data_IF_137793640591
#
_entry.id   IF_137793640591
#
_cell.length_a   1.000
_cell.length_b   1.000
_cell.length_c   1.000
_cell.angle_alpha   90.00
_cell.angle_beta   90.00
_cell.angle_gamma   90.00
#
_symmetry.space_group_name_H-M   'P 1'
#
loop_
_entity.id
_entity.type
_entity.pdbx_description
1 polymer ?
#
# COMPACT_ATOMS: atom_id res chain seq x y z
N UNK A 1 7.86 -1.49 4.83
CA UNK A 1 6.84 -0.65 4.10
C UNK A 1 5.32 -1.18 3.82
N UNK A 2 4.32 -0.31 3.65
CA UNK A 2 2.80 -0.95 3.96
C UNK A 2 2.20 -0.67 2.67
N UNK A 3 1.47 -1.35 1.72
CA UNK A 3 0.52 -1.48 0.77
C UNK A 3 -1.08 -1.85 0.92
N UNK A 4 -1.87 -1.09 0.86
CA UNK A 4 -3.08 -1.45 1.33
C UNK A 4 -4.27 -1.47 0.05
N UNK A 5 -4.54 -2.77 -0.53
CA UNK A 5 -5.66 -2.88 -1.48
C UNK A 5 -6.44 -3.41 -1.56
N UNK A 6 -7.69 -2.96 -2.19
CA UNK A 6 -8.82 -3.69 -2.58
C UNK A 6 -8.60 -4.91 -2.94
N UNK A 7 -8.81 -5.84 -2.44
CA UNK A 7 -8.92 -6.99 -3.16
C UNK A 7 -8.98 -8.12 -3.68
N UNK A 8 -10.12 -7.51 -4.84
CA UNK A 8 -10.45 -7.77 -5.75
C UNK A 8 -9.56 -6.93 -7.21
N UNK A 9 -8.42 -6.13 -6.73
CA UNK A 9 -8.10 -5.93 -7.77
C UNK A 9 -7.03 -6.68 -8.56
N UNK A 10 -6.56 -6.66 -9.80
CA UNK A 10 -6.00 -7.40 -10.27
C UNK A 10 -4.18 -7.76 -9.93
N UNK A 11 -3.97 -6.35 -9.04
CA UNK A 11 -2.82 -6.28 -8.78
C UNK A 11 -2.14 -6.85 -7.70
N UNK A 12 -3.90 -7.54 -6.48
CA UNK A 12 -3.84 -8.08 -5.67
C UNK A 12 -3.05 -9.91 -6.29
N UNK A 13 -3.25 -10.05 -7.47
CA UNK A 13 -2.96 -11.77 -7.79
C UNK A 13 -1.60 -11.39 -8.10
N UNK A 14 -0.99 -10.43 -9.00
CA UNK A 14 0.56 -10.39 -9.12
C UNK A 14 1.03 -10.21 -7.87
N UNK A 15 0.78 -9.72 -6.76
CA UNK A 15 1.75 -9.74 -5.71
C UNK A 15 1.89 -11.32 -5.06
N UNK A 16 1.23 -11.80 -5.31
CA UNK A 16 0.83 -13.41 -4.55
C UNK A 16 1.49 -14.28 -5.45
N UNK A 17 1.60 -13.92 -7.30
CA UNK A 17 2.20 -14.79 -8.33
C UNK A 17 3.56 -14.26 -8.07
N UNK A 18 4.15 -12.89 -8.07
CA UNK A 18 5.60 -12.46 -7.77
C UNK A 18 5.74 -11.37 -6.73
N UNK A 19 6.19 -11.79 -5.90
CA UNK A 19 6.32 -11.13 -4.51
C UNK A 19 7.18 -9.88 -4.58
N UNK A 20 7.73 -9.47 -5.55
CA UNK A 20 8.95 -8.92 -5.99
C UNK A 20 8.38 -7.10 -6.24
N UNK A 21 8.37 -6.31 -5.47
CA UNK A 21 7.98 -4.49 -6.59
C UNK A 21 9.24 -3.95 -6.29
N UNK A 22 9.03 -2.54 -7.08
CA UNK A 22 9.60 -1.80 -7.11
C UNK A 22 8.98 -0.32 -6.92
N UNK A 23 8.87 0.66 -5.80
CA UNK A 23 8.42 1.37 -5.38
C UNK A 23 9.21 3.28 -5.92
N UNK A 24 8.35 3.65 -6.51
CA UNK A 24 9.41 5.19 -7.41
C UNK A 24 8.27 5.84 -6.40
N UNK A 25 9.37 7.17 -6.40
CA UNK A 25 9.21 8.16 -5.56
C UNK A 25 9.81 8.87 -6.43
N UNK A 26 8.95 10.60 -6.88
CA UNK A 26 9.50 11.56 -7.54
C UNK A 26 9.58 12.86 -7.29
N UNK A 27 10.15 13.20 -7.15
CA UNK A 27 10.27 14.57 -6.56
C UNK A 27 9.40 15.57 -7.91
N UNK A 28 8.18 15.96 -7.43
CA UNK A 28 7.72 16.95 -8.86
C UNK A 28 7.71 17.92 -8.68
N UNK A 29 8.95 18.66 -8.37
CA UNK A 29 9.33 20.00 -8.44
C UNK A 29 10.55 19.53 -9.98
N UNK A 30 11.09 18.53 -9.44
CA UNK A 30 12.55 18.12 -10.51
C UNK A 30 12.51 16.14 -10.73
N UNK A 31 12.09 16.43 -11.97
CA UNK A 31 12.03 14.47 -12.14
C UNK A 31 12.89 13.93 -12.55
N UNK A 32 14.06 14.35 -12.84
CA UNK A 32 15.53 13.84 -12.29
C UNK A 32 16.10 13.52 -10.83
N UNK A 33 15.31 14.28 -9.68
CA UNK A 33 15.56 13.80 -8.36
C UNK A 33 14.60 12.60 -7.97
N UNK A 34 14.85 11.66 -7.55
CA UNK A 34 13.95 10.01 -7.47
C UNK A 34 14.35 9.54 -6.84
N UNK A 35 14.15 8.51 -5.95
CA UNK A 35 13.96 7.38 -5.18
C UNK A 35 13.52 6.17 -5.65
N UNK A 36 14.27 4.64 -5.61
CA UNK A 36 13.68 3.86 -5.64
C UNK A 36 13.78 3.10 -4.75
N UNK A 37 12.97 2.18 -4.42
CA UNK A 37 12.77 1.17 -3.01
C UNK A 37 12.22 -0.34 -3.51
N UNK A 38 13.05 -1.17 -3.92
CA UNK A 38 12.61 -2.38 -4.47
C UNK A 38 12.32 -2.98 -2.85
N UNK A 39 11.63 -3.95 -2.75
CA UNK A 39 11.01 -4.64 -2.05
C UNK A 39 10.60 -5.92 -2.03
N UNK A 40 10.22 -6.71 -1.27
CA UNK A 40 9.70 -8.66 -1.64
C UNK A 40 8.75 -8.66 -0.84
N UNK A 41 7.38 -8.54 -0.66
CA UNK A 41 5.98 -8.83 0.00
C UNK A 41 6.79 -10.10 1.19
N UNK A 42 6.81 -9.43 2.33
CA UNK A 42 6.98 -10.44 3.54
C UNK A 42 5.16 -11.39 4.20
N UNK A 43 4.47 -10.29 4.19
CA UNK A 43 3.30 -10.85 4.61
C UNK A 43 2.06 -10.36 4.13
N UNK A 44 0.99 -10.73 3.64
CA UNK A 44 -0.27 -10.68 2.87
C UNK A 44 -1.34 -10.62 4.72
N UNK A 45 -2.25 -9.87 4.92
CA UNK A 45 -3.45 -9.80 5.98
C UNK A 45 -4.34 -9.25 5.34
N UNK A 46 -5.23 -9.89 5.24
CA UNK A 46 -6.63 -10.03 4.81
C UNK A 46 -8.08 -9.38 5.81
N UNK A 47 -8.46 -8.38 5.98
CA UNK A 47 -9.38 -7.85 6.57
C UNK A 47 -10.16 -8.78 7.29
N UNK A 48 -10.28 -9.34 6.60
CA UNK A 48 -11.36 -10.89 6.85
C UNK A 48 -10.56 -12.04 8.31
N UNK A 49 -9.09 -11.42 8.62
CA UNK A 49 -8.39 -12.00 9.45
C UNK A 49 -9.10 -12.00 10.89
N UNK A 50 -9.13 -12.64 11.95
CA UNK A 50 -9.62 -12.68 12.68
C UNK A 50 -8.57 -12.21 13.94
N UNK A 51 -7.85 -12.03 14.12
CA UNK A 51 -7.06 -11.42 15.08
C UNK A 51 -6.20 -10.42 14.25
N UNK A 52 -5.72 -10.46 12.99
CA UNK A 52 -4.81 -9.50 12.40
C UNK A 52 -5.99 -8.41 11.23
N UNK A 53 -7.22 -8.75 11.01
CA UNK A 53 -7.79 -7.87 10.42
C UNK A 53 -8.20 -6.54 10.67
N UNK A 54 -8.21 -6.26 11.68
CA UNK A 54 -8.51 -5.10 12.43
C UNK A 54 -7.48 -4.00 12.18
N UNK A 55 -6.07 -4.06 11.45
CA UNK A 55 -5.20 -4.05 11.26
C UNK A 55 -5.04 -3.11 10.02
N UNK A 56 -5.82 -3.68 9.20
CA UNK A 56 -5.92 -3.54 7.84
C UNK A 56 -7.04 -2.35 7.71
N UNK A 57 -8.16 -2.34 8.49
CA UNK A 57 -9.06 -1.00 8.65
C UNK A 57 -8.21 -0.06 9.06
N UNK A 58 -7.41 -0.23 10.26
CA UNK A 58 -7.26 0.98 11.13
C UNK A 58 -5.61 2.02 9.92
N UNK A 59 -5.05 0.86 9.01
CA UNK A 59 -4.21 1.47 8.44
C UNK A 59 -4.45 2.51 7.52
N UNK A 60 -5.62 2.11 6.68
CA UNK A 60 -6.54 2.75 5.67
C UNK A 60 -7.14 3.95 6.26
N UNK A 61 -7.41 3.78 7.70
CA UNK A 61 -8.38 5.31 8.13
C UNK A 61 -7.50 6.24 8.53
N UNK A 62 -6.11 5.52 8.78
CA UNK A 62 -5.11 6.11 8.78
C UNK A 62 -4.59 7.13 7.75
N UNK A 63 -4.28 6.22 6.43
CA UNK A 63 -4.38 7.43 5.41
C UNK A 63 -5.13 8.38 4.60
N UNK A 64 -6.50 7.58 5.18
CA UNK A 64 -7.92 8.63 4.57
C UNK A 64 -7.80 10.26 5.77
N UNK A 65 -6.97 10.01 6.97
CA UNK A 65 -7.05 10.97 7.96
C UNK A 65 -5.93 12.00 7.41
N UNK A 66 -4.63 11.25 6.97
CA UNK A 66 -3.35 11.97 6.85
C UNK A 66 -3.42 12.78 5.64
N UNK A 67 -4.38 12.21 4.32
CA UNK A 67 -4.02 12.30 2.79
C UNK A 67 -5.81 12.95 1.97
N UNK A 68 -7.01 12.81 2.88
CA UNK A 68 -7.94 13.26 2.60
C UNK A 68 -8.40 14.54 4.13
N UNK A 69 -7.78 14.34 5.07
CA UNK A 69 -8.33 15.04 6.79
C UNK A 69 -9.66 14.44 7.28
N UNK A 70 -9.96 13.22 6.75
CA UNK A 70 -11.26 12.93 6.87
C UNK A 70 -11.40 11.92 8.19
N UNK A 71 -11.96 13.02 9.50
CA UNK A 71 -12.58 12.44 10.76
C UNK A 71 -13.13 11.26 10.77
N UNK A 72 -13.93 10.67 10.15
CA UNK A 72 -14.95 9.71 10.01
C UNK A 72 -14.05 8.46 9.53
N UNK A 73 -12.95 7.86 9.27
CA UNK A 73 -12.09 7.02 8.64
C UNK A 73 -12.16 6.70 6.62
N UNK A 74 -12.16 5.67 6.45
CA UNK A 74 -12.14 5.69 4.93
C UNK A 74 -13.10 5.50 4.31
N UNK A 75 -13.73 6.35 3.42
CA UNK A 75 -15.15 6.84 2.65
C UNK A 75 -15.35 5.94 1.74
N UNK A 76 -14.05 5.61 0.46
CA UNK A 76 -14.03 5.54 -0.88
C UNK A 76 -14.18 3.95 -1.03
N UNK A 77 -14.63 3.32 -0.36
CA UNK A 77 -15.35 1.42 -0.81
C UNK A 77 -16.22 1.36 -1.57
N UNK A 78 -16.25 0.59 -2.61
CA UNK A 78 -16.90 0.08 -3.73
C UNK A 78 -17.89 -1.19 -2.97
N UNK A 79 -19.15 -0.23 -2.16
CA UNK A 79 -20.43 -0.73 -1.63
C UNK A 79 -21.03 -1.82 -2.76
N UNK A 80 -20.70 -1.75 -4.05
CA UNK A 80 -21.74 -2.54 -4.95
C UNK A 80 -20.97 -4.54 -4.73
N UNK A 81 -19.39 -4.16 -4.39
CA UNK A 81 -18.77 -5.42 -4.63
C UNK A 81 -18.15 -5.60 -3.19
N UNK A 82 -19.31 -5.20 -1.92
CA UNK A 82 -18.92 -5.43 -0.10
C UNK A 82 -17.08 -5.45 -0.48
N UNK A 83 -16.57 -4.59 -0.83
CA UNK A 83 -15.10 -3.66 -1.19
C UNK A 83 -14.56 -4.46 0.26
N UNK A 84 -13.65 -5.01 0.36
CA UNK A 84 -12.84 -6.07 0.90
C UNK A 84 -10.98 -5.47 1.01
N UNK A 85 -10.22 -4.89 2.07
CA UNK A 85 -9.19 -4.60 1.71
C UNK A 85 -8.20 -5.71 2.06
N UNK A 86 -7.11 -5.86 1.65
CA UNK A 86 -5.68 -6.28 2.31
C UNK A 86 -4.36 -5.68 2.35
N UNK A 87 -3.71 -5.46 3.14
CA UNK A 87 -2.53 -5.19 3.70
C UNK A 87 -1.29 -6.13 3.14
N UNK A 88 -0.65 -5.59 2.16
CA UNK A 88 0.78 -6.12 2.32
C UNK A 88 1.49 -5.57 2.98
N UNK A 89 2.22 -6.27 3.73
CA UNK A 89 3.74 -5.79 4.26
C UNK A 89 4.90 -6.21 3.81
N UNK A 90 6.32 -5.11 3.21
CA UNK A 90 7.47 -5.62 2.48
C UNK A 90 8.66 -5.65 3.31
N UNK A 91 9.28 -6.36 3.20
CA UNK A 91 10.83 -6.41 3.85
C UNK A 91 11.35 -5.37 2.04
N UNK A 92 12.28 -4.43 2.74
CA UNK A 92 13.16 -3.67 1.37
C UNK A 92 14.44 -4.31 1.61
N UNK A 93 14.61 -4.58 0.52
CA UNK A 93 15.86 -5.45 -0.33
C UNK A 93 16.76 -4.16 -0.92
N UNK A 94 16.84 -2.79 -1.24
CA UNK A 94 17.50 -2.11 -1.45
C UNK A 94 16.60 -0.90 -1.75
N UNK A 95 18.07 0.33 -2.08
CA UNK A 95 17.44 1.67 -2.01
C UNK A 95 18.16 2.20 -2.34
N UNK A 96 18.08 2.89 -3.88
CA UNK A 96 18.57 3.79 -4.63
C UNK A 96 18.23 4.93 -4.81
N UNK A 97 18.61 5.85 -4.67
CA UNK A 97 18.70 7.68 -5.28
C UNK A 97 19.04 8.29 -6.20
N UNK A 98 18.88 9.29 -6.83
CA UNK A 98 19.16 9.68 -8.10
C UNK A 98 18.53 11.42 -7.67
N UNK A 99 19.90 12.26 -8.15
CA UNK A 99 19.69 13.64 -8.56
C UNK A 99 20.17 14.13 -7.30
N UNK A 100 20.43 16.08 -7.22
CA UNK A 100 20.41 16.62 -6.30
C UNK A 100 19.29 16.49 -5.54
N UNK A 101 19.27 16.52 -4.02
CA UNK A 101 17.67 17.53 -3.59
C UNK A 101 17.27 18.34 -3.68
#
# INVERSE_FOLDING_TARGET
MLLNLASHRKKVQWLRNNPQVTFMLMNPANPFHWMSIKATVAREISENDAVEGGKVTAHIDRMAQKYLGTGDGYTFRDPSRNERRVLFEFAVDSVATFGKP
#
